data_IF_017363058473
#
_entry.id   IF_017363058473
#
_cell.length_a   1.000
_cell.length_b   1.000
_cell.length_c   1.000
_cell.angle_alpha   90.00
_cell.angle_beta   90.00
_cell.angle_gamma   90.00
#
_symmetry.space_group_name_H-M   'P 1'
#
loop_
_entity.id
_entity.type
_entity.pdbx_description
1 polymer ?
#
# COMPACT_ATOMS: atom_id res chain seq x y z
N UNK A 1 21.27 -21.89 3.21
CA UNK A 1 20.02 -21.67 3.66
C UNK A 1 19.94 -22.29 5.41
N UNK A 2 20.41 -21.45 6.47
CA UNK A 2 20.62 -21.57 7.91
C UNK A 2 20.70 -20.55 8.72
N UNK A 3 19.12 -20.75 8.72
CA UNK A 3 19.16 -19.42 10.49
C UNK A 3 17.39 -19.48 10.42
N UNK A 4 16.81 -20.35 9.78
CA UNK A 4 15.09 -19.79 10.04
C UNK A 4 14.59 -20.42 11.33
N UNK A 5 14.56 -19.14 12.69
CA UNK A 5 14.29 -19.95 13.56
C UNK A 5 12.97 -19.74 13.90
N UNK A 6 12.38 -21.43 13.71
CA UNK A 6 10.64 -21.53 13.69
C UNK A 6 10.09 -21.39 15.08
N UNK A 7 10.36 -21.06 15.63
CA UNK A 7 10.00 -20.08 16.98
C UNK A 7 9.57 -18.46 17.16
N UNK A 8 10.70 -18.31 16.20
CA UNK A 8 10.28 -16.52 16.48
C UNK A 8 11.60 -16.15 17.62
N UNK A 9 12.00 -14.71 17.46
CA UNK A 9 12.81 -14.02 18.46
C UNK A 9 12.04 -13.53 19.23
N UNK A 10 11.45 -14.20 20.22
CA UNK A 10 10.48 -13.42 21.29
C UNK A 10 11.45 -12.40 21.89
N UNK A 11 10.55 -11.25 21.89
CA UNK A 11 11.24 -9.45 22.49
C UNK A 11 10.29 -9.51 23.47
N UNK A 12 10.67 -8.48 24.74
CA UNK A 12 9.92 -7.93 25.45
C UNK A 12 8.96 -6.80 24.66
N UNK A 13 7.51 -7.41 25.43
CA UNK A 13 6.48 -6.07 24.66
C UNK A 13 7.06 -4.68 24.37
N UNK A 14 7.92 -3.85 25.70
CA UNK A 14 8.44 -2.76 25.26
C UNK A 14 9.32 -2.36 23.92
N UNK A 15 9.00 -3.19 23.57
CA UNK A 15 10.25 -3.17 21.60
C UNK A 15 9.59 -2.54 21.50
N UNK A 16 7.83 -2.58 21.40
CA UNK A 16 6.97 -2.16 20.28
C UNK A 16 6.53 -0.57 20.74
N UNK A 17 6.61 -0.34 21.72
CA UNK A 17 6.44 1.22 22.08
C UNK A 17 7.74 1.96 21.83
N UNK A 18 9.06 1.05 21.89
CA UNK A 18 10.67 2.13 21.48
C UNK A 18 10.29 2.00 20.03
N UNK A 19 9.96 1.26 18.97
CA UNK A 19 9.79 1.33 17.77
C UNK A 19 8.63 2.41 17.50
N UNK A 20 7.92 2.63 18.17
CA UNK A 20 6.55 3.94 18.18
C UNK A 20 7.51 4.86 18.26
N UNK A 21 8.19 4.95 19.79
CA UNK A 21 8.99 6.07 19.91
C UNK A 21 10.09 6.93 18.95
N UNK A 22 10.76 5.66 18.82
CA UNK A 22 12.05 5.69 17.63
C UNK A 22 11.56 6.82 16.14
N UNK A 23 10.00 5.56 15.57
CA UNK A 23 9.99 6.79 14.80
C UNK A 23 9.27 7.73 14.59
N UNK A 24 8.85 8.76 15.97
CA UNK A 24 8.85 10.10 15.79
C UNK A 24 9.68 10.74 15.84
N UNK A 25 10.64 10.38 16.28
CA UNK A 25 12.50 10.64 16.63
C UNK A 25 12.64 11.28 15.14
N UNK A 26 12.67 10.13 14.22
CA UNK A 26 12.93 10.24 12.95
C UNK A 26 11.50 11.51 11.69
N UNK A 27 10.65 11.54 12.02
CA UNK A 27 9.76 12.46 11.92
C UNK A 27 10.04 13.78 12.53
N UNK A 28 10.46 13.94 13.86
CA UNK A 28 10.89 15.50 14.02
C UNK A 28 12.10 15.97 13.76
N UNK A 29 12.76 15.06 12.74
CA UNK A 29 14.06 15.60 12.39
C UNK A 29 13.51 16.45 10.73
N UNK A 30 13.09 15.83 10.29
CA UNK A 30 12.37 16.87 8.64
C UNK A 30 10.81 17.23 8.58
N UNK A 31 10.17 17.27 10.11
CA UNK A 31 8.76 17.56 9.25
C UNK A 31 8.58 18.40 8.06
N UNK A 32 8.46 19.41 8.27
CA UNK A 32 8.20 19.65 6.67
C UNK A 32 8.56 18.68 5.13
N UNK A 33 9.69 18.61 5.25
CA UNK A 33 9.25 17.50 3.93
C UNK A 33 8.52 16.28 3.75
N UNK A 34 8.65 15.85 5.73
CA UNK A 34 7.42 14.83 5.87
C UNK A 34 6.27 15.38 5.10
N UNK A 35 5.72 16.05 5.39
CA UNK A 35 4.51 16.72 5.10
C UNK A 35 4.06 16.93 3.45
N UNK A 36 5.02 17.35 3.14
CA UNK A 36 5.39 17.95 1.51
C UNK A 36 5.23 16.33 0.77
N UNK A 37 6.13 15.35 1.34
CA UNK A 37 5.72 14.35 0.96
C UNK A 37 4.31 13.20 0.59
N UNK A 38 3.88 13.68 2.15
CA UNK A 38 2.44 12.93 2.71
C UNK A 38 1.46 13.89 1.76
N UNK A 39 1.73 15.26 1.87
CA UNK A 39 0.23 16.30 0.68
C UNK A 39 0.71 15.52 -0.89
N UNK A 40 2.11 15.40 -1.49
CA UNK A 40 2.25 15.05 -2.81
C UNK A 40 1.72 13.63 -2.72
N UNK A 41 1.97 12.89 -1.83
CA UNK A 41 1.34 11.43 -2.49
C UNK A 41 -0.03 11.31 -2.07
N UNK A 42 -0.82 12.19 -1.61
CA UNK A 42 -2.50 12.62 -1.36
C UNK A 42 -2.95 12.95 -2.82
N UNK A 43 -2.18 13.91 -3.34
CA UNK A 43 -2.10 14.53 -4.69
C UNK A 43 -2.42 13.28 -5.85
N UNK A 44 -1.28 12.84 -5.76
CA UNK A 44 -1.28 11.33 -6.30
C UNK A 44 -1.73 10.55 -6.45
N UNK A 45 -2.83 10.18 -4.96
CA UNK A 45 -3.70 8.96 -4.81
C UNK A 45 -4.96 9.70 -5.51
N UNK A 46 -5.23 11.47 -5.28
CA UNK A 46 -6.54 11.84 -5.95
C UNK A 46 -6.45 12.02 -7.36
N UNK A 47 -5.04 12.24 -8.18
CA UNK A 47 -5.15 11.54 -9.53
C UNK A 47 -5.56 10.59 -10.12
N UNK A 48 -5.12 9.82 -9.25
CA UNK A 48 -5.92 8.12 -9.61
C UNK A 48 -7.49 8.35 -9.79
N UNK A 49 -8.07 9.04 -8.64
CA UNK A 49 -9.43 8.52 -8.81
C UNK A 49 -9.97 9.20 -10.02
N UNK A 50 -9.40 10.12 -10.64
CA UNK A 50 -9.79 10.75 -11.69
C UNK A 50 -9.54 10.06 -13.18
N UNK A 51 -8.83 9.12 -12.64
CA UNK A 51 -8.43 7.86 -13.92
C UNK A 51 -9.28 7.04 -14.06
N UNK A 52 -10.57 7.32 -14.16
CA UNK A 52 -11.98 6.73 -13.94
C UNK A 52 -12.01 5.20 -14.21
N UNK A 53 -11.27 4.88 -15.31
CA UNK A 53 -10.80 3.03 -15.61
C UNK A 53 -9.76 2.38 -15.22
N UNK A 54 -8.42 3.37 -15.35
CA UNK A 54 -7.43 2.97 -15.43
C UNK A 54 -7.06 3.11 -13.77
N UNK A 55 -7.14 3.54 -13.00
CA UNK A 55 -6.91 4.68 -11.62
C UNK A 55 -7.09 3.28 -10.95
N UNK A 56 -7.80 2.51 -10.61
CA UNK A 56 -7.54 1.41 -9.45
C UNK A 56 -6.48 0.64 -9.56
N UNK A 57 -6.25 -0.09 -11.26
CA UNK A 57 -5.35 -0.69 -11.04
C UNK A 57 -4.12 0.07 -11.16
N UNK A 58 -3.95 0.72 -11.48
CA UNK A 58 -2.45 1.63 -11.42
C UNK A 58 -2.03 1.71 -10.03
N UNK A 59 -3.12 2.18 -9.19
CA UNK A 59 -3.01 2.60 -7.48
C UNK A 59 -2.20 1.12 -7.00
N UNK A 60 -3.00 -0.06 -7.54
CA UNK A 60 -2.57 -1.25 -6.98
C UNK A 60 -0.99 -1.39 -7.44
N UNK A 61 -0.71 -1.40 -8.56
CA UNK A 61 0.41 -1.54 -8.86
C UNK A 61 1.54 -0.68 -8.39
N UNK A 62 1.24 0.43 -8.42
CA UNK A 62 1.98 1.93 -7.73
C UNK A 62 2.34 2.17 -5.93
N UNK A 63 1.35 1.44 -5.79
CA UNK A 63 1.29 1.41 -4.10
C UNK A 63 2.77 1.17 -3.37
N UNK A 64 3.08 -0.47 -4.02
CA UNK A 64 4.30 -1.06 -3.39
C UNK A 64 5.54 0.30 -3.83
N UNK A 65 5.74 0.78 -5.17
CA UNK A 65 6.63 1.81 -5.72
C UNK A 65 6.69 3.19 -4.83
N UNK A 66 5.50 3.43 -4.26
CA UNK A 66 5.21 5.10 -3.28
C UNK A 66 5.68 4.13 -2.32
N UNK A 67 5.37 3.81 -1.68
CA UNK A 67 6.23 2.47 -0.37
C UNK A 67 7.36 2.75 -0.32
N UNK A 68 7.99 2.13 -0.75
CA UNK A 68 9.59 1.50 -1.32
C UNK A 68 10.19 3.17 -1.52
N UNK A 69 9.64 4.13 -2.04
CA UNK A 69 10.17 5.52 -2.15
C UNK A 69 10.23 6.04 -0.35
N UNK A 70 9.09 6.19 0.27
CA UNK A 70 8.88 6.37 1.43
C UNK A 70 9.82 5.74 2.60
N UNK A 71 9.86 4.26 2.32
CA UNK A 71 10.96 3.22 2.92
C UNK A 71 12.37 4.00 2.88
N UNK A 72 13.03 4.08 1.87
CA UNK A 72 13.89 4.80 1.06
C UNK A 72 14.24 5.89 1.60
N UNK A 73 13.66 6.94 1.65
CA UNK A 73 13.39 8.22 2.36
C UNK A 73 13.79 7.92 3.95
N UNK A 74 12.67 7.18 4.72
CA UNK A 74 12.79 6.70 6.41
C UNK A 74 14.61 6.39 6.28
N UNK A 75 14.77 5.31 5.43
CA UNK A 75 15.89 4.83 5.84
C UNK A 75 17.19 5.99 5.69
N UNK A 76 17.22 6.52 4.65
CA UNK A 76 18.47 8.11 4.12
C UNK A 76 18.18 8.87 5.25
N UNK A 77 17.59 8.65 6.02
CA UNK A 77 16.56 10.30 6.88
C UNK A 77 17.51 9.07 8.69
N UNK A 78 17.49 8.41 8.44
CA UNK A 78 17.99 6.97 9.87
C UNK A 78 19.31 6.96 9.61
N UNK A 79 19.84 6.91 8.27
CA UNK A 79 21.51 6.54 8.74
C UNK A 79 22.42 8.35 8.41
N UNK A 80 21.58 9.06 8.98
CA UNK A 80 21.88 10.73 9.16
C UNK A 80 21.75 11.69 7.99
N UNK A 81 21.55 10.76 6.74
CA UNK A 81 21.16 11.56 5.28
C UNK A 81 20.17 12.83 5.18
N UNK A 82 19.94 13.07 4.62
CA UNK A 82 18.35 14.16 4.57
C UNK A 82 17.52 13.69 4.28
N UNK A 83 16.42 13.88 4.26
CA UNK A 83 14.97 13.19 3.84
C UNK A 83 14.96 14.50 2.45
N UNK A 84 14.52 13.92 1.33
CA UNK A 84 14.06 14.99 0.23
C UNK A 84 12.90 14.28 -0.59
N UNK A 85 12.20 15.32 -1.05
CA UNK A 85 10.78 15.08 -1.55
C UNK A 85 11.20 13.80 -2.87
N UNK A 86 12.42 13.95 -3.15
CA UNK A 86 12.87 12.84 -4.73
C UNK A 86 12.71 11.54 -4.26
N UNK A 87 13.52 11.28 -2.95
CA UNK A 87 12.63 10.54 -2.16
C UNK A 87 11.75 9.33 -2.34
N UNK A 88 9.82 10.21 -2.57
CA UNK A 88 9.20 9.19 -2.83
C UNK A 88 8.91 8.70 -4.55
N UNK A 89 9.62 9.40 -5.21
CA UNK A 89 9.69 8.28 -6.49
C UNK A 89 11.46 7.20 -6.54
N UNK A 90 11.75 7.46 -5.59
CA UNK A 90 12.96 6.08 -5.67
C UNK A 90 12.70 5.21 -5.96
N UNK A 91 11.14 4.45 -5.48
CA UNK A 91 10.59 3.47 -5.93
C UNK A 91 10.78 2.74 -7.32
N UNK A 92 10.99 3.93 -8.40
CA UNK A 92 10.90 4.02 -10.29
C UNK A 92 12.20 3.59 -10.54
N UNK A 93 13.37 4.26 -9.66
CA UNK A 93 14.44 3.88 -10.12
C UNK A 93 15.08 2.66 -9.34
N UNK A 94 14.76 2.50 -8.02
CA UNK A 94 15.61 1.13 -7.52
C UNK A 94 13.96 0.18 -7.50
N UNK A 95 14.56 -1.15 -8.14
CA UNK A 95 13.75 -2.20 -7.97
C UNK A 95 12.55 -2.05 -8.36
N UNK A 96 12.49 -0.98 -9.28
CA UNK A 96 10.93 -0.95 -10.19
C UNK A 96 10.60 -2.50 -10.65
N UNK A 97 11.05 -2.97 -11.14
CA UNK A 97 10.43 -4.42 -11.63
C UNK A 97 9.84 -5.28 -11.20
N UNK A 98 10.56 -5.16 -9.83
CA UNK A 98 10.03 -6.05 -9.09
C UNK A 98 9.36 -5.85 -8.09
N UNK A 99 9.36 -4.36 -8.13
CA UNK A 99 8.09 -4.10 -7.05
C UNK A 99 6.47 -3.74 -7.93
N UNK A 100 6.72 -4.01 -8.86
CA UNK A 100 5.30 -3.70 -10.32
C UNK A 100 5.38 -5.61 -10.10
N UNK A 101 5.96 -6.20 -9.93
CA UNK A 101 5.57 -7.77 -9.59
C UNK A 101 4.79 -8.01 -8.28
N UNK A 102 5.60 -7.56 -7.20
CA UNK A 102 4.64 -7.31 -6.18
C UNK A 102 3.45 -6.88 -6.43
N UNK A 103 2.91 -5.70 -6.84
CA UNK A 103 1.76 -5.26 -7.28
C UNK A 103 0.82 -6.13 -8.01
N UNK A 104 1.51 -6.82 -9.29
CA UNK A 104 0.82 -7.50 -10.15
C UNK A 104 0.33 -8.70 -9.58
N UNK A 105 1.45 -9.47 -8.55
CA UNK A 105 1.12 -10.61 -7.74
C UNK A 105 -0.39 -10.31 -7.03
N UNK A 106 -0.45 -8.96 -5.97
CA UNK A 106 -0.99 -8.62 -4.93
C UNK A 106 -2.94 -8.62 -5.90
N UNK A 107 -2.52 -8.16 -7.25
CA UNK A 107 -3.60 -7.61 -8.07
C UNK A 107 -4.10 -9.10 -8.76
N UNK A 108 -3.40 -10.06 -8.95
CA UNK A 108 -3.67 -11.36 -9.44
C UNK A 108 -4.45 -12.41 -8.27
N UNK A 109 -3.97 -11.87 -7.32
CA UNK A 109 -4.28 -12.86 -5.56
C UNK A 109 -5.81 -12.04 -5.55
N UNK A 110 -6.44 -10.99 -5.88
CA UNK A 110 -8.01 -10.22 -5.27
C UNK A 110 -8.44 -10.58 -6.75
N UNK A 111 -7.83 -10.99 -7.67
CA UNK A 111 -8.99 -10.87 -8.46
C UNK A 111 -9.36 -12.90 -8.53
N UNK A 112 -8.24 -13.59 -8.07
CA UNK A 112 -8.73 -14.75 -7.81
C UNK A 112 -9.49 -14.83 -6.48
N UNK A 113 -9.14 -14.19 -5.68
CA UNK A 113 -10.56 -13.99 -4.59
C UNK A 113 -12.02 -13.15 -5.12
N UNK A 114 -12.03 -12.50 -5.85
CA UNK A 114 -13.43 -12.25 -6.41
C UNK A 114 -14.13 -13.19 -7.52
N UNK A 115 -13.11 -14.22 -8.00
CA UNK A 115 -13.81 -15.35 -9.03
C UNK A 115 -14.14 -16.20 -8.01
N UNK A 116 -13.57 -16.82 -7.09
CA UNK A 116 -13.69 -17.54 -5.87
C UNK A 116 -15.01 -17.30 -5.28
N UNK A 117 -15.10 -16.14 -4.99
CA UNK A 117 -16.40 -15.47 -4.08
C UNK A 117 -17.93 -15.63 -4.99
N UNK A 118 -17.75 -15.14 -6.22
CA UNK A 118 -18.84 -15.76 -7.30
C UNK A 118 -18.68 -16.39 -7.83
N UNK A 119 -18.47 -17.56 -7.79
CA UNK A 119 -18.47 -18.94 -7.93
C UNK A 119 -19.22 -19.81 -6.58
N UNK A 120 -19.14 -19.36 -5.05
CA UNK A 120 -19.52 -19.49 -4.09
C UNK A 120 -20.62 -18.67 -3.69
N UNK A 121 -21.31 -17.52 -4.35
CA UNK A 121 -22.38 -16.83 -3.75
C UNK A 121 -23.38 -16.83 -5.18
N UNK A 122 -22.72 -17.33 -6.56
CA UNK A 122 -23.56 -16.46 -7.62
C UNK A 122 -23.75 -15.24 -8.09
N UNK A 123 -22.86 -14.25 -7.04
CA UNK A 123 -22.89 -13.19 -7.15
C UNK A 123 -21.64 -12.54 -8.62
N UNK A 124 -22.25 -11.84 -9.68
CA UNK A 124 -21.49 -11.74 -10.23
C UNK A 124 -20.17 -10.82 -10.35
N UNK A 125 -19.49 -11.02 -11.05
CA UNK A 125 -17.86 -9.93 -10.44
C UNK A 125 -17.68 -8.52 -10.79
N UNK A 126 -19.28 -8.78 -11.97
CA UNK A 126 -19.66 -7.12 -12.43
C UNK A 126 -19.95 -6.21 -11.25
N UNK A 127 -21.20 -7.03 -10.46
CA UNK A 127 -21.80 -6.47 -9.36
C UNK A 127 -20.50 -6.09 -7.67
N UNK A 128 -20.12 -6.99 -8.00
CA UNK A 128 -18.71 -6.32 -6.82
C UNK A 128 -17.83 -5.61 -6.98
N UNK A 129 -17.78 -5.56 -8.34
CA UNK A 129 -16.51 -4.38 -8.89
C UNK A 129 -17.45 -2.72 -8.90
N UNK A 130 -18.83 -2.82 -9.36
CA UNK A 130 -19.42 -1.84 -9.28
C UNK A 130 -20.17 -1.50 -7.88
N UNK A 131 -19.99 -1.90 -6.47
CA UNK A 131 -20.12 -1.34 -5.69
C UNK A 131 -21.60 -0.47 -5.85
N UNK A 132 -22.38 -0.77 -6.14
CA UNK A 132 -23.71 -0.19 -6.64
C UNK A 132 -24.62 -0.47 -5.46
N UNK A 133 -24.66 0.52 -4.32
CA UNK A 133 -25.90 0.34 -2.83
C UNK A 133 -27.25 -0.09 -3.63
N UNK A 134 -27.54 0.15 -4.57
CA UNK A 134 -29.18 0.26 -5.33
C UNK A 134 -29.30 -1.64 -5.68
N UNK A 135 -28.39 -2.48 -5.71
CA UNK A 135 -29.05 -3.87 -5.99
C UNK A 135 -28.92 -4.46 -4.17
N UNK A 136 -28.37 -4.14 -3.38
CA UNK A 136 -28.43 -4.52 -1.94
C UNK A 136 -29.97 -4.29 -1.85
N UNK A 137 -30.32 -3.41 -2.14
CA UNK A 137 -31.90 -2.86 -1.80
C UNK A 137 -32.82 -4.03 -2.27
N UNK A 138 -32.27 -3.80 -3.42
CA UNK A 138 -33.63 -4.85 -4.83
C UNK A 138 -33.65 -6.46 -3.88
N UNK A 139 -32.75 -6.81 -3.98
CA UNK A 139 -32.53 -8.03 -3.20
C UNK A 139 -33.17 -8.46 -1.68
N UNK A 140 -33.04 -7.31 -1.05
CA UNK A 140 -33.87 -7.55 0.55
C UNK A 140 -35.16 -7.35 0.34
N UNK A 141 -35.97 -6.54 -0.91
CA UNK A 141 -37.13 -6.67 -0.88
C UNK A 141 -38.00 -8.12 -1.74
N UNK A 142 -36.85 -8.67 -2.58
CA UNK A 142 -37.44 -9.82 -2.68
C UNK A 142 -37.15 -11.18 -1.88
N UNK A 143 -37.39 -11.44 -0.54
CA UNK A 143 -36.85 -12.11 0.41
C UNK A 143 -38.40 -12.20 1.46
#
# INVERSE_FOLDING_TARGET
MSNFVAEGHPVPASHGWTWIASAWKLFKRSPGIWVAIAIIAVVIFIAYYFMRAFGNILGILLTPVFTAGVVIGAKALDEGRKLEIAHLFAGFTNRFGALIAVGAIYLALLLAIVVVSALLTGVSVWVMLSASPDLTGATMSAM
#
